data_IF_612115802469
#
_entry.id   IF_612115802469
#
_cell.length_a   1.000
_cell.length_b   1.000
_cell.length_c   1.000
_cell.angle_alpha   90.00
_cell.angle_beta   90.00
_cell.angle_gamma   90.00
#
_symmetry.space_group_name_H-M   'P 1'
#
loop_
_entity.id
_entity.type
_entity.pdbx_description
1 polymer ?
#
# COMPACT_ATOMS: atom_id res chain seq x y z
N UNK A 1 -11.55 35.50 -17.98
CA UNK A 1 -11.12 33.85 -17.92
C UNK A 1 -11.41 33.50 -16.48
N UNK A 2 -12.31 32.68 -17.02
CA UNK A 2 -13.17 31.84 -15.42
C UNK A 2 -11.91 30.63 -15.45
N UNK A 3 -11.26 30.93 -14.47
CA UNK A 3 -10.35 29.31 -13.95
C UNK A 3 -10.99 28.83 -13.16
N UNK A 4 -11.44 27.20 -14.55
CA UNK A 4 -12.38 26.25 -14.06
C UNK A 4 -11.64 25.57 -12.69
N UNK A 5 -12.37 25.70 -11.91
CA UNK A 5 -12.17 25.02 -11.02
C UNK A 5 -12.30 23.18 -11.22
N UNK A 6 -11.43 22.58 -11.70
CA UNK A 6 -11.60 21.14 -11.49
C UNK A 6 -11.57 20.50 -10.22
N UNK A 7 -13.08 20.34 -10.38
CA UNK A 7 -13.32 19.26 -8.78
C UNK A 7 -12.11 18.17 -8.97
N UNK A 8 -11.42 17.83 -8.07
CA UNK A 8 -10.33 16.63 -8.44
C UNK A 8 -11.65 15.19 -7.88
N UNK A 9 -11.81 14.20 -9.10
CA UNK A 9 -12.73 13.41 -8.93
C UNK A 9 -12.42 12.70 -7.55
N UNK A 10 -13.09 12.33 -6.43
CA UNK A 10 -13.13 11.90 -5.47
C UNK A 10 -13.28 10.62 -4.93
N UNK A 11 -13.08 9.70 -6.15
CA UNK A 11 -14.18 8.58 -6.24
C UNK A 11 -13.41 7.30 -5.27
N UNK A 12 -12.07 7.58 -5.15
CA UNK A 12 -11.30 6.65 -4.31
C UNK A 12 -11.47 7.03 -2.62
N UNK A 13 -11.81 6.17 -1.81
CA UNK A 13 -12.91 6.45 -0.53
C UNK A 13 -11.33 5.97 0.30
N UNK A 14 -10.90 7.24 1.24
CA UNK A 14 -9.73 6.65 2.13
C UNK A 14 -10.23 5.51 3.28
N UNK A 15 -11.13 5.55 3.65
CA UNK A 15 -11.76 4.37 4.74
C UNK A 15 -12.30 3.47 4.48
N UNK A 16 -13.05 3.30 3.55
CA UNK A 16 -13.20 2.13 2.37
C UNK A 16 -12.01 1.32 2.09
N UNK A 17 -10.57 2.17 1.49
CA UNK A 17 -9.55 1.56 1.07
C UNK A 17 -8.98 1.08 2.26
N UNK A 18 -8.80 1.61 3.19
CA UNK A 18 -8.09 1.33 4.47
C UNK A 18 -8.56 0.03 5.46
N UNK A 19 -10.40 0.03 5.47
CA UNK A 19 -10.62 -1.25 5.95
C UNK A 19 -10.92 -2.47 4.96
N UNK A 20 -10.77 -2.06 3.57
CA UNK A 20 -10.21 -3.49 2.67
C UNK A 20 -8.81 -3.92 3.05
N UNK A 21 -8.32 -3.03 3.28
CA UNK A 21 -6.73 -3.41 3.89
C UNK A 21 -6.24 -3.86 4.86
N UNK A 22 -6.84 -3.18 5.96
CA UNK A 22 -6.84 -4.68 6.84
C UNK A 22 -7.94 -5.77 6.85
N UNK A 23 -8.93 -5.89 6.54
CA UNK A 23 -9.21 -7.15 6.34
C UNK A 23 -8.61 -7.83 4.94
N UNK A 24 -7.61 -7.74 4.18
CA UNK A 24 -7.03 -8.20 3.32
C UNK A 24 -5.85 -8.66 4.04
N UNK A 25 -4.87 -7.92 4.80
CA UNK A 25 -4.17 -7.92 5.60
C UNK A 25 -3.93 -9.14 7.06
N UNK A 26 -5.54 -9.52 7.32
CA UNK A 26 -5.55 -10.04 8.52
C UNK A 26 -5.67 -11.71 7.45
N UNK A 27 -5.51 -11.62 6.57
CA UNK A 27 -5.15 -13.28 6.04
C UNK A 27 -3.28 -13.67 6.33
N UNK A 28 -3.57 -14.60 6.78
CA UNK A 28 -2.12 -15.35 6.63
C UNK A 28 -1.09 -15.59 5.30
N UNK A 29 -1.46 -15.69 4.79
CA UNK A 29 -0.75 -15.96 3.11
C UNK A 29 -1.07 -14.62 2.52
N UNK A 30 -1.80 -13.34 3.07
CA UNK A 30 -1.44 -11.97 2.15
C UNK A 30 -0.13 -11.45 3.23
N UNK A 31 -0.02 -12.02 4.39
CA UNK A 31 0.85 -10.86 5.30
C UNK A 31 2.11 -11.94 4.78
N UNK A 32 2.58 -13.04 4.56
CA UNK A 32 3.42 -14.08 4.19
C UNK A 32 3.79 -13.18 2.96
N UNK A 33 3.30 -13.27 1.95
CA UNK A 33 3.52 -12.50 0.84
C UNK A 33 4.01 -11.36 0.39
N UNK A 34 3.40 -10.16 1.64
CA UNK A 34 3.45 -8.73 1.43
C UNK A 34 4.66 -9.09 2.49
N UNK A 35 5.28 -9.58 3.41
CA UNK A 35 6.54 -9.70 4.42
C UNK A 35 7.69 -10.00 3.09
N UNK A 36 7.72 -11.17 2.33
CA UNK A 36 8.31 -11.41 1.42
C UNK A 36 8.60 -10.16 -0.15
N UNK A 37 7.76 -9.29 -0.37
CA UNK A 37 8.01 -8.32 -1.19
C UNK A 37 8.90 -7.58 -0.91
N UNK A 38 8.30 -7.09 0.32
CA UNK A 38 9.09 -5.93 1.19
C UNK A 38 10.28 -6.09 1.38
N UNK A 39 10.82 -7.30 1.90
CA UNK A 39 11.92 -7.90 2.30
C UNK A 39 12.94 -7.96 1.40
N UNK A 40 12.44 -9.01 0.37
CA UNK A 40 13.21 -9.36 -0.85
C UNK A 40 13.10 -8.23 -2.28
N UNK A 41 12.29 -6.64 -2.01
CA UNK A 41 11.81 -6.31 -3.35
C UNK A 41 11.84 -4.97 -2.82
N UNK A 42 12.25 -4.67 -1.66
CA UNK A 42 11.49 -2.75 -1.23
C UNK A 42 10.32 -2.85 -1.44
N UNK A 43 9.24 -3.06 -1.51
CA UNK A 43 7.85 -2.80 -2.14
C UNK A 43 7.13 -2.09 -0.98
N UNK A 44 6.08 -1.09 -1.31
CA UNK A 44 5.71 -0.86 0.00
C UNK A 44 3.90 -1.55 -0.06
N UNK A 45 3.76 -2.27 0.83
CA UNK A 45 2.77 -2.95 1.34
C UNK A 45 1.44 -2.09 0.97
N UNK A 46 1.51 -0.61 1.47
CA UNK A 46 0.04 0.09 1.55
C UNK A 46 -0.29 0.41 0.17
N UNK A 47 1.17 -0.04 -1.08
CA UNK A 47 0.64 0.43 -2.72
C UNK A 47 0.41 -1.08 -3.31
N UNK A 48 0.49 -2.12 -2.85
CA UNK A 48 -0.17 -3.26 -2.73
C UNK A 48 -1.12 -3.71 -2.52
N UNK A 49 -1.64 -3.47 -1.30
CA UNK A 49 -2.80 -3.32 -0.92
C UNK A 49 -3.57 -2.83 -1.77
N UNK A 50 -3.37 -1.39 -1.99
CA UNK A 50 -3.83 -0.46 -2.98
C UNK A 50 -4.47 -1.09 -4.52
N UNK A 51 -3.36 -1.64 -4.95
CA UNK A 51 -3.19 -2.35 -6.08
C UNK A 51 -4.50 -3.27 -6.29
N UNK A 52 -4.50 -4.43 -4.93
CA UNK A 52 -5.66 -5.21 -4.84
C UNK A 52 -7.27 -4.83 -4.54
N UNK A 53 -6.86 -3.71 -3.69
CA UNK A 53 -8.59 -3.01 -3.88
C UNK A 53 -8.91 -2.67 -5.73
N UNK A 54 -8.44 -2.12 -5.78
CA UNK A 54 -8.57 -1.49 -7.27
C UNK A 54 -9.10 -2.71 -7.90
N UNK A 55 -8.12 -4.24 -7.93
CA UNK A 55 -9.21 -5.29 -8.35
C UNK A 55 -10.32 -5.67 -8.33
N UNK A 56 -10.39 -5.88 -6.89
CA UNK A 56 -11.67 -5.72 -5.98
C UNK A 56 -12.90 -4.73 -6.91
N UNK A 57 -12.64 -3.91 -7.03
CA UNK A 57 -13.22 -2.95 -8.39
C UNK A 57 -13.74 -3.05 -9.45
N UNK A 58 -12.72 -4.00 -9.97
CA UNK A 58 -12.69 -3.83 -11.57
C UNK A 58 -12.12 -2.93 -12.12
N UNK A 59 -11.48 -2.35 -11.31
CA UNK A 59 -10.67 -0.98 -11.84
C UNK A 59 -9.02 -1.41 -11.73
N UNK A 60 -8.36 -0.84 -13.40
CA UNK A 60 -7.31 -1.18 -13.92
C UNK A 60 -6.37 -0.08 -14.07
N UNK A 61 -5.13 -0.13 -13.12
CA UNK A 61 -3.77 0.85 -13.38
C UNK A 61 -3.83 1.33 -14.42
N UNK A 62 -3.68 2.72 -15.17
CA UNK A 62 -2.68 2.76 -16.34
C UNK A 62 -1.45 2.69 -16.26
N UNK A 63 -0.69 2.95 -17.17
CA UNK A 63 0.90 3.09 -17.22
C UNK A 63 1.06 4.49 -16.59
N UNK A 64 0.45 5.19 -16.71
CA UNK A 64 0.09 6.76 -16.01
C UNK A 64 0.27 6.81 -14.58
N UNK A 65 -1.35 6.77 -14.03
CA UNK A 65 -1.88 6.36 -13.00
C UNK A 65 -0.30 5.67 -12.13
N UNK A 66 -0.21 4.63 -12.99
CA UNK A 66 1.01 2.95 -11.92
C UNK A 66 2.52 4.10 -11.85
N UNK A 67 2.81 4.78 -12.71
CA UNK A 67 3.72 5.59 -12.62
C UNK A 67 4.08 6.55 -11.63
N UNK A 68 2.81 7.49 -11.33
CA UNK A 68 2.65 8.45 -10.29
C UNK A 68 2.53 7.72 -9.42
N UNK A 69 2.05 6.58 -9.01
CA UNK A 69 2.23 6.17 -7.83
C UNK A 69 3.35 5.62 -7.27
N UNK A 70 4.18 5.18 -8.10
CA UNK A 70 5.67 4.71 -7.95
C UNK A 70 6.48 5.65 -7.86
N UNK A 71 6.10 6.87 -8.33
CA UNK A 71 7.34 7.96 -8.88
C UNK A 71 6.65 9.19 -8.03
N UNK A 72 5.48 9.10 -7.49
CA UNK A 72 5.27 10.23 -6.89
C UNK A 72 6.10 10.98 -5.18
N UNK A 73 6.37 12.09 -5.17
CA UNK A 73 7.13 12.95 -4.66
C UNK A 73 7.02 13.02 -2.90
N UNK A 74 5.35 13.20 -2.61
CA UNK A 74 4.98 13.28 -1.60
C UNK A 74 4.68 11.81 -0.92
N UNK A 75 4.38 11.07 -1.84
CA UNK A 75 4.00 9.56 -0.89
C UNK A 75 5.83 9.01 -1.17
N UNK A 76 6.58 8.98 -1.67
CA UNK A 76 7.93 8.39 -1.28
C UNK A 76 8.33 9.40 -0.28
N UNK A 77 8.24 10.58 -0.04
CA UNK A 77 8.56 11.15 1.06
C UNK A 77 8.25 10.52 2.44
N UNK A 78 6.85 10.58 2.34
CA UNK A 78 6.02 10.60 3.41
C UNK A 78 6.79 8.73 4.07
N UNK A 79 6.94 7.77 3.13
CA UNK A 79 7.51 6.68 3.38
C UNK A 79 8.90 6.77 3.69
N UNK A 80 9.79 7.49 3.39
CA UNK A 80 10.93 7.34 3.64
C UNK A 80 11.76 7.99 5.20
N UNK A 81 10.60 8.85 5.36
CA UNK A 81 10.88 9.70 5.96
C UNK A 81 10.39 9.98 7.54
N UNK A 82 9.20 9.13 7.08
CA UNK A 82 7.75 8.59 8.67
C UNK A 82 7.73 7.03 8.80
N UNK A 83 6.97 6.41 7.91
CA UNK A 83 6.86 5.24 7.71
C UNK A 83 7.70 4.24 7.85
N UNK A 84 8.91 4.34 7.49
CA UNK A 84 10.33 3.36 7.30
C UNK A 84 10.56 3.60 8.93
N UNK A 85 11.28 4.75 9.43
CA UNK A 85 11.73 5.16 9.82
C UNK A 85 11.12 4.47 11.90
N UNK A 86 9.94 4.45 11.60
CA UNK A 86 8.75 3.99 12.63
C UNK A 86 9.08 2.64 12.66
N UNK A 87 8.94 1.87 11.41
CA UNK A 87 8.95 0.39 11.48
C UNK A 87 10.21 0.14 12.08
N UNK A 88 11.22 0.78 11.88
CA UNK A 88 12.77 0.46 12.27
C UNK A 88 13.26 0.56 13.59
N UNK A 89 12.58 1.21 13.63
CA UNK A 89 12.24 1.91 15.78
C UNK A 89 11.45 0.56 16.51
N UNK A 90 10.16 0.21 15.45
CA UNK A 90 9.66 -0.81 16.22
C UNK A 90 10.41 -2.23 16.00
N UNK A 91 10.75 -2.33 14.67
CA UNK A 91 12.16 -3.79 14.87
C UNK A 91 13.14 -4.01 15.55
N UNK A 92 13.61 -2.85 15.77
CA UNK A 92 15.24 -2.70 17.10
C UNK A 92 14.47 -3.03 18.06
N UNK A 93 13.10 -2.54 18.62
CA UNK A 93 12.50 -2.64 19.78
C UNK A 93 12.11 -4.10 20.04
N UNK A 94 11.72 -4.94 19.49
CA UNK A 94 10.84 -5.85 19.08
C UNK A 94 12.10 -6.99 19.12
N UNK A 95 13.62 -6.55 18.85
CA UNK A 95 14.04 -7.32 18.46
C UNK A 95 15.33 -7.75 20.51
N UNK A 96 15.51 -6.05 20.62
CA UNK A 96 15.79 -6.26 21.98
C UNK A 96 15.14 -7.02 23.13
N UNK A 97 13.93 -7.09 22.59
CA UNK A 97 12.94 -7.51 23.74
C UNK A 97 12.70 -7.06 25.04
N UNK A 98 11.30 -6.49 25.10
CA UNK A 98 11.46 -5.50 26.17
C UNK A 98 11.56 -6.24 27.64
N UNK A 99 12.27 -6.15 28.33
CA UNK A 99 12.64 -6.60 29.51
C UNK A 99 12.06 -5.78 30.83
N UNK A 100 11.19 -4.45 30.62
CA UNK A 100 10.31 -3.75 31.32
C UNK A 100 9.41 -3.21 31.04
N UNK A 101 8.02 -3.22 31.93
CA UNK A 101 6.67 -2.61 31.24
C UNK A 101 6.98 -1.09 30.41
N UNK A 102 7.98 -0.86 30.74
CA UNK A 102 7.94 1.00 29.99
C UNK A 102 8.35 0.36 28.88
N UNK A 103 9.48 -0.77 28.76
CA UNK A 103 9.77 -0.97 27.48
C UNK A 103 8.54 -1.21 26.19
N UNK A 104 7.99 -2.24 27.21
CA UNK A 104 6.67 -3.09 26.22
C UNK A 104 5.71 -1.92 25.93
N UNK A 105 5.47 -0.81 26.60
CA UNK A 105 4.66 0.55 26.77
C UNK A 105 4.98 1.23 25.71
N UNK A 106 6.39 1.42 25.01
CA UNK A 106 7.09 2.22 24.51
C UNK A 106 7.20 1.74 22.83
N UNK A 107 7.26 0.31 23.23
CA UNK A 107 7.27 -0.56 21.89
C UNK A 107 5.55 -0.78 21.27
N UNK A 108 4.71 -0.54 21.98
CA UNK A 108 2.92 0.00 22.03
C UNK A 108 2.74 1.12 20.89
N UNK A 109 3.60 2.20 22.02
CA UNK A 109 3.25 3.22 21.27
C UNK A 109 3.94 3.38 20.27
N UNK A 110 5.14 3.22 19.58
CA UNK A 110 5.58 3.27 18.07
C UNK A 110 4.80 2.28 17.23
N UNK A 111 3.96 1.20 17.40
CA UNK A 111 3.24 0.62 16.51
C UNK A 111 1.88 1.22 16.54
N UNK A 112 1.80 1.58 17.65
CA UNK A 112 0.40 2.57 17.36
C UNK A 112 0.71 3.79 16.38
N UNK A 113 1.49 4.57 16.36
CA UNK A 113 2.32 5.27 15.66
C UNK A 113 2.80 4.70 14.16
N UNK A 114 3.25 3.53 13.73
CA UNK A 114 3.36 3.01 12.71
C UNK A 114 2.69 2.98 11.92
N UNK A 115 1.10 2.61 12.51
CA UNK A 115 -0.23 1.97 11.87
C UNK A 115 -0.58 3.62 11.57
N UNK A 116 -0.72 4.69 12.19
CA UNK A 116 -1.04 5.96 12.12
C UNK A 116 -0.52 6.20 10.49
N UNK A 117 0.72 5.92 10.45
CA UNK A 117 1.28 6.95 9.26
C UNK A 117 1.10 5.92 8.41
N UNK A 118 0.93 4.34 8.07
CA UNK A 118 0.80 3.91 7.18
C UNK A 118 -0.71 3.97 6.77
N UNK A 119 -1.71 4.54 7.70
CA UNK A 119 -3.02 5.07 7.36
C UNK A 119 -2.69 5.97 6.63
N UNK A 120 -2.27 7.19 6.89
CA UNK A 120 -1.77 8.60 6.09
C UNK A 120 -1.24 8.31 4.92
N UNK A 121 -0.13 7.24 4.84
CA UNK A 121 0.66 6.99 3.91
C UNK A 121 -0.78 6.51 2.69
N UNK A 122 -1.11 5.57 3.21
CA UNK A 122 -2.73 4.95 2.18
C UNK A 122 -3.66 6.62 1.88
N UNK A 123 -3.88 7.60 3.00
CA UNK A 123 -4.77 8.65 2.46
C UNK A 123 -3.79 9.47 1.06
N UNK A 124 -2.79 9.30 1.28
CA UNK A 124 -2.33 9.88 0.12
C UNK A 124 -1.63 9.65 -1.25
N UNK A 125 -1.78 7.84 -0.90
CA UNK A 125 -1.98 7.09 -2.36
C UNK A 125 -3.29 7.34 -3.04
N UNK A 126 -4.42 7.54 -2.44
CA UNK A 126 -5.69 7.62 -2.41
C UNK A 126 -5.94 9.16 -3.11
N UNK A 127 -5.36 10.12 -2.59
CA UNK A 127 -5.39 11.50 -2.88
C UNK A 127 -4.77 11.79 -4.63
N UNK A 128 -3.50 10.95 -5.00
CA UNK A 128 -2.96 10.72 -6.05
C UNK A 128 -3.66 10.06 -7.02
N UNK A 129 -3.92 8.92 -6.78
CA UNK A 129 -4.85 7.66 -7.85
C UNK A 129 -6.40 8.67 -8.21
N UNK A 130 -7.28 9.65 -7.26
CA UNK A 130 -8.43 10.37 -7.31
C UNK A 130 -7.62 11.45 -8.30
N UNK A 131 -6.75 12.04 -8.88
CA UNK A 131 -6.47 12.72 -9.94
C UNK A 131 -6.69 11.90 -11.25
N UNK A 132 -6.37 10.18 -11.60
CA UNK A 132 -6.72 9.66 -12.27
C UNK A 132 -8.18 8.97 -12.56
N UNK A 133 -8.36 9.17 -13.61
CA UNK A 133 -9.48 8.40 -14.41
C UNK A 133 -9.00 6.78 -14.72
N UNK A 134 -9.53 5.57 -13.94
CA UNK A 134 -9.07 4.58 -14.41
C UNK A 134 -9.98 3.67 -15.03
N UNK A 135 -9.58 3.13 -16.07
CA UNK A 135 -10.63 1.93 -16.94
C UNK A 135 -11.13 0.90 -16.23
N UNK A 136 -12.62 0.79 -16.19
CA UNK A 136 -13.26 -0.63 -16.17
C UNK A 136 -12.30 -1.92 -16.52
N UNK A 137 -11.97 -3.15 -15.81
CA UNK A 137 -11.50 -3.99 -16.44
C UNK A 137 -11.58 -5.65 -15.91
N UNK A 138 -12.00 -6.83 -16.41
CA UNK A 138 -12.02 -8.09 -16.04
C UNK A 138 -10.56 -8.26 -15.07
N UNK A 139 -11.04 -9.03 -13.66
CA UNK A 139 -10.00 -9.06 -12.91
C UNK A 139 -8.73 -8.50 -13.13
N UNK A 140 -8.43 -7.09 -12.86
CA UNK A 140 -7.62 -6.66 -13.15
C UNK A 140 -6.41 -6.58 -11.83
N UNK A 141 -6.44 -7.43 -11.06
CA UNK A 141 -5.56 -7.40 -9.69
C UNK A 141 -4.71 -7.39 -9.83
N UNK A 142 -3.89 -8.80 -10.32
CA UNK A 142 -2.76 -9.07 -11.02
C UNK A 142 -1.95 -8.59 -12.06
N UNK A 143 -2.99 -7.62 -13.17
CA UNK A 143 -2.31 -7.06 -13.96
C UNK A 143 -1.72 -5.47 -12.73
N UNK A 144 -2.77 -4.71 -12.23
CA UNK A 144 -2.41 -3.74 -11.11
C UNK A 144 -1.04 -3.78 -10.31
N UNK A 145 -0.81 -5.37 -9.68
CA UNK A 145 0.22 -5.72 -8.57
C UNK A 145 1.76 -5.75 -9.97
N UNK A 146 1.17 -6.35 -10.98
CA UNK A 146 2.57 -6.72 -12.19
C UNK A 146 2.42 -4.89 -12.77
N UNK A 147 1.78 -4.58 -12.82
CA UNK A 147 2.28 -3.08 -13.67
C UNK A 147 3.17 -1.97 -12.11
N UNK A 148 2.36 -2.41 -11.18
CA UNK A 148 3.34 -1.31 -9.95
C UNK A 148 4.38 -2.32 -9.63
N UNK A 149 4.77 -3.06 -9.80
CA UNK A 149 5.90 -3.93 -9.86
C UNK A 149 7.42 -3.66 -10.66
N UNK A 150 6.38 -3.77 -11.94
CA UNK A 150 7.46 -3.22 -13.18
C UNK A 150 7.97 -2.19 -13.55
N UNK A 151 7.80 -0.79 -12.91
CA UNK A 151 8.46 0.49 -12.57
C UNK A 151 9.60 0.05 -11.71
N UNK A 152 9.64 -0.87 -10.68
CA UNK A 152 10.74 -1.29 -10.07
C UNK A 152 11.98 -2.35 -10.33
N UNK A 153 10.83 -3.18 -10.89
CA UNK A 153 11.69 -4.72 -11.44
C UNK A 153 11.59 -5.14 -13.41
N UNK A 154 12.20 -5.46 -13.97
CA UNK A 154 11.18 -6.14 -15.31
C UNK A 154 11.27 -7.40 -15.95
N UNK A 155 11.25 -8.31 -14.53
CA UNK A 155 10.75 -9.03 -15.05
C UNK A 155 9.57 -10.26 -13.77
N UNK A 156 9.52 -11.39 -14.49
CA UNK A 156 8.43 -11.95 -13.96
C UNK A 156 7.74 -12.08 -12.89
N UNK A 157 6.30 -12.44 -13.14
CA UNK A 157 4.94 -12.10 -12.06
C UNK A 157 5.93 -13.23 -10.90
N UNK A 158 6.04 -13.23 -9.61
CA UNK A 158 6.67 -13.48 -8.49
C UNK A 158 5.10 -14.11 -7.96
N UNK A 159 5.76 -15.62 -7.02
CA UNK A 159 4.62 -16.46 -7.08
C UNK A 159 3.81 -15.36 -5.68
N UNK A 160 4.13 -14.31 -5.03
CA UNK A 160 3.57 -13.52 -4.10
C UNK A 160 2.65 -13.04 -4.75
N UNK A 161 3.05 -12.48 -6.37
CA UNK A 161 2.02 -11.53 -6.35
C UNK A 161 0.63 -12.37 -6.98
N UNK A 162 0.87 -13.47 -7.43
CA UNK A 162 -0.07 -14.40 -7.96
C UNK A 162 -0.95 -14.70 -6.21
N UNK A 163 -0.36 -14.95 -5.61
CA UNK A 163 -0.95 -15.33 -4.06
C UNK A 163 -1.97 -14.09 -3.62
N UNK A 164 -1.40 -12.69 -3.92
CA UNK A 164 -1.95 -11.68 -3.53
C UNK A 164 -3.04 -11.40 -4.24
N UNK A 165 -3.29 -11.80 -5.74
CA UNK A 165 -4.31 -11.57 -6.43
C UNK A 165 -5.13 -12.58 -6.26
N UNK A 166 -5.14 -13.90 -5.44
CA UNK A 166 -6.07 -14.44 -4.94
C UNK A 166 -6.78 -14.39 -4.09
N UNK A 167 -5.86 -14.50 -3.22
CA UNK A 167 -6.40 -14.25 -1.89
C UNK A 167 -7.44 -12.58 -1.60
N UNK A 168 -7.34 -11.62 -2.88
CA UNK A 168 -8.08 -10.40 -2.91
C UNK A 168 -9.37 -10.73 -3.87
N UNK A 169 -9.55 -11.56 -4.73
CA UNK A 169 -10.81 -12.11 -5.20
C UNK A 169 -11.55 -12.94 -3.95
N UNK A 170 -11.17 -13.23 -2.72
CA UNK A 170 -11.97 -14.06 -1.94
C UNK A 170 -11.93 -13.25 -0.32
N UNK A 171 -12.23 -11.78 -0.83
CA UNK A 171 -13.12 -10.69 0.23
C UNK A 171 -14.02 -10.46 0.26
#
# INVERSE_FOLDING_TARGET
>A
MPTTQYSTPNWLSRDELWRYSLKLYSKEAVRDACLQLQEYRQLNINALLTCCFLGGKDLKLTTKAAKELSFNRQFRRWNQETTQPLRDIRRRLKQAGPACPEQLELYRQITIAELSAERVEQAIIAAILNQHTLPNAAAPCLTNLSLYWQNYHPMAADTELLTLAQQASTI
#
